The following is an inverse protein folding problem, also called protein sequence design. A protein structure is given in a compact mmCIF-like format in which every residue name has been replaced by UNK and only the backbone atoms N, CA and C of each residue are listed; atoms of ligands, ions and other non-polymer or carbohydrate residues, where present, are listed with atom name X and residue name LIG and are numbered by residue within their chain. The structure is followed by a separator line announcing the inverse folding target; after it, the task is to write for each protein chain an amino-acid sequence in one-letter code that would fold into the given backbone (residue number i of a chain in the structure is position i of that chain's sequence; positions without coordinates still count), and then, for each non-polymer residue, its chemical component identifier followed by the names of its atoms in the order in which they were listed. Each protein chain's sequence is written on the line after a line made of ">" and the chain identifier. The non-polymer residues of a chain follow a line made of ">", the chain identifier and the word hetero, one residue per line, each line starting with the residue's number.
data_IF_404303701662
#
_entry.id   IF_404303701662
#
_cell.length_a   1.000
_cell.length_b   1.000
_cell.length_c   1.000
_cell.angle_alpha   90.00
_cell.angle_beta   90.00
_cell.angle_gamma   90.00
#
_symmetry.space_group_name_H-M   'P 1'
#
loop_
_entity.id
_entity.type
_entity.pdbx_description
1 polymer ?
#
# COMPACT_ATOMS: atom_id res chain seq x y z
N UNK A 1 3.47 21.71 -13.13
CA UNK A 1 2.94 19.77 -13.37
C UNK A 1 1.41 19.60 -12.68
N UNK A 2 0.34 19.27 -13.49
CA UNK A 2 -0.63 18.55 -13.29
C UNK A 2 -0.27 17.22 -11.75
N UNK A 3 -1.56 17.73 -11.06
CA UNK A 3 -1.65 17.09 -9.47
C UNK A 3 -2.38 15.96 -10.26
N UNK A 4 -2.02 14.63 -9.43
CA UNK A 4 -2.60 13.71 -10.03
C UNK A 4 -3.79 13.65 -8.96
N UNK A 5 -4.81 12.78 -10.24
CA UNK A 5 -6.23 12.34 -9.13
C UNK A 5 -6.72 11.64 -7.93
N UNK A 6 -7.04 11.42 -7.29
CA UNK A 6 -7.26 10.56 -6.21
C UNK A 6 -7.56 8.71 -6.60
N UNK A 7 -8.73 8.90 -7.53
CA UNK A 7 -8.40 8.01 -8.05
C UNK A 7 -7.50 7.23 -9.26
N UNK A 8 -6.48 8.02 -9.89
CA UNK A 8 -5.05 7.59 -9.98
C UNK A 8 -4.12 6.63 -8.54
N UNK A 9 -4.19 7.34 -7.87
CA UNK A 9 -3.64 7.28 -6.12
C UNK A 9 -4.02 6.09 -5.70
N UNK A 10 -5.17 5.81 -5.25
CA UNK A 10 -6.22 4.57 -5.53
C UNK A 10 -6.23 3.35 -6.62
N UNK A 11 -5.83 3.46 -7.96
CA UNK A 11 -4.96 2.65 -8.55
C UNK A 11 -3.94 2.31 -8.41
N UNK A 12 -3.45 2.29 -7.66
CA UNK A 12 -1.76 2.53 -7.04
C UNK A 12 -2.27 1.45 -5.32
N UNK A 13 -3.05 1.97 -5.14
CA UNK A 13 -3.13 1.15 -3.45
C UNK A 13 -3.78 -0.17 -4.14
N UNK A 14 -4.64 -0.14 -5.04
CA UNK A 14 -5.82 -1.29 -5.74
C UNK A 14 -4.10 -2.67 -6.49
N UNK A 15 -3.15 -1.95 -6.91
CA UNK A 15 -2.31 -2.87 -7.76
C UNK A 15 -1.37 -3.63 -6.30
N UNK A 16 -1.21 -2.79 -5.28
CA UNK A 16 -1.27 -3.48 -4.20
C UNK A 16 -1.64 -4.62 -2.88
N UNK A 17 -2.89 -4.01 -3.02
CA UNK A 17 -4.00 -5.41 -2.70
C UNK A 17 -4.22 -6.80 -3.66
N UNK A 18 -3.74 -6.55 -5.35
CA UNK A 18 -3.37 -7.45 -5.87
C UNK A 18 -2.21 -8.44 -5.68
N UNK A 19 -1.55 -7.95 -4.68
CA UNK A 19 0.04 -8.34 -4.77
C UNK A 19 -0.33 -9.44 -3.34
N UNK A 20 -1.33 -8.27 -2.59
CA UNK A 20 -1.58 -9.32 -1.34
C UNK A 20 -2.38 -10.29 -1.48
N UNK A 21 -3.36 -10.68 -2.79
CA UNK A 21 -4.04 -11.89 -2.89
C UNK A 21 -3.55 -12.86 -3.66
N UNK A 22 -2.33 -12.35 -4.60
CA UNK A 22 -1.55 -13.22 -5.15
C UNK A 22 -0.43 -14.11 -3.88
N UNK A 23 -0.46 -13.31 -2.86
CA UNK A 23 0.35 -13.66 -1.64
C UNK A 23 -0.66 -14.59 -0.76
N UNK A 24 -1.89 -15.09 -0.88
CA UNK A 24 -2.81 -15.49 0.08
C UNK A 24 -3.26 -14.65 1.27
N UNK A 25 -2.80 -13.21 0.95
CA UNK A 25 -3.14 -12.11 2.44
C UNK A 25 -4.34 -11.76 1.97
N UNK A 26 -5.31 -11.00 3.21
CA UNK A 26 -5.99 -10.21 2.87
C UNK A 26 -6.10 -8.93 2.26
N UNK A 27 -7.09 -8.92 0.82
CA UNK A 27 -6.67 -8.42 -0.48
C UNK A 27 -6.39 -6.88 0.00
N UNK A 28 -5.60 -6.46 0.88
CA UNK A 28 -5.49 -4.80 1.35
C UNK A 28 -4.85 -3.94 0.58
N UNK A 29 -4.22 -2.75 0.14
CA UNK A 29 -3.23 -2.37 -0.31
C UNK A 29 -3.08 -0.88 0.08
N UNK A 30 -1.92 -0.22 0.51
CA UNK A 30 -1.71 1.53 0.88
C UNK A 30 -0.86 2.02 0.46
N UNK A 31 -0.86 3.47 -0.33
CA UNK A 31 -0.07 4.25 -1.05
C UNK A 31 0.02 5.31 0.05
N UNK A 32 1.52 6.05 0.31
CA UNK A 32 1.51 7.31 0.83
C UNK A 32 1.94 8.55 -0.21
N UNK A 33 1.35 9.60 0.05
CA UNK A 33 1.65 10.41 -1.33
C UNK A 33 1.88 11.86 -0.72
N UNK A 34 3.11 12.45 -1.05
CA UNK A 34 3.44 14.00 -0.68
C UNK A 34 4.14 14.50 -2.41
N UNK A 35 3.64 15.80 -2.11
CA UNK A 35 4.43 16.23 -3.38
C UNK A 35 4.37 15.85 -4.86
N UNK A 36 2.80 15.18 -4.98
CA UNK A 36 2.37 14.28 -5.99
C UNK A 36 3.57 13.13 -6.15
N UNK A 37 4.26 12.56 -5.60
CA UNK A 37 4.61 11.55 -5.62
C UNK A 37 4.28 10.72 -4.65
N UNK A 38 4.44 9.20 -5.07
CA UNK A 38 4.76 8.15 -4.26
C UNK A 38 5.91 8.06 -2.72
N UNK A 39 5.53 8.24 -1.94
CA UNK A 39 6.83 7.85 -1.18
C UNK A 39 6.97 6.37 -0.47
N UNK A 40 5.49 6.06 -0.31
CA UNK A 40 5.48 4.63 0.34
C UNK A 40 4.32 3.71 -0.29
N UNK A 41 4.59 2.57 -0.09
CA UNK A 41 3.87 1.66 -0.52
C UNK A 41 3.55 0.33 0.17
N UNK A 42 2.67 -0.35 0.76
CA UNK A 42 2.27 -1.25 0.89
C UNK A 42 1.02 -2.40 0.88
N UNK A 43 1.56 -3.24 1.31
CA UNK A 43 0.25 -4.81 0.86
C UNK A 43 0.30 -5.34 2.46
N UNK A 44 -1.09 -6.00 2.71
CA UNK A 44 -0.93 -7.02 4.07
C UNK A 44 0.12 -7.92 3.77
N UNK A 45 0.67 -8.15 5.01
CA UNK A 45 1.46 -9.40 5.27
C UNK A 45 1.53 -9.79 6.64
N UNK A 46 0.17 -9.65 7.22
CA UNK A 46 0.03 -10.42 8.82
C UNK A 46 0.35 -11.51 8.82
N UNK A 47 0.01 -12.71 7.72
CA UNK A 47 0.14 -13.98 7.40
C UNK A 47 1.83 -14.45 7.00
N UNK A 48 2.18 -13.76 6.38
CA UNK A 48 3.61 -13.93 5.96
C UNK A 48 4.73 -13.24 7.04
N UNK A 49 4.47 -12.37 7.44
CA UNK A 49 5.53 -12.18 8.84
C UNK A 49 5.25 -12.74 9.92
N UNK A 50 4.12 -13.04 9.90
CA UNK A 50 3.29 -13.57 11.06
C UNK A 50 3.07 -13.03 12.16
N UNK A 51 2.82 -11.27 11.47
CA UNK A 51 2.88 -10.01 12.34
C UNK A 51 1.36 -9.53 12.57
N UNK A 52 0.78 -9.73 13.34
CA UNK A 52 -0.95 -9.22 13.35
C UNK A 52 -1.22 -7.51 12.76
N UNK A 53 0.15 -6.87 13.11
CA UNK A 53 0.16 -5.25 13.15
C UNK A 53 1.23 -5.03 11.74
N UNK A 54 1.27 -5.95 10.50
CA UNK A 54 1.95 -5.80 9.29
C UNK A 54 0.93 -5.86 8.52
N UNK A 55 -0.22 -4.59 8.50
CA UNK A 55 -1.08 -4.33 7.31
C UNK A 55 -0.64 -3.15 6.94
N UNK A 56 -1.32 -2.95 5.51
CA UNK A 56 -0.75 -2.06 4.55
C UNK A 56 -0.33 -0.89 4.94
N UNK A 57 -1.21 -0.57 5.83
CA UNK A 57 -1.07 0.93 6.04
C UNK A 57 0.03 1.08 6.93
N UNK A 58 0.59 0.47 7.90
CA UNK A 58 1.93 0.32 8.69
C UNK A 58 2.72 0.23 7.79
N UNK A 59 3.03 -0.30 7.27
CA UNK A 59 4.20 -0.70 5.79
C UNK A 59 4.24 0.37 5.22
N UNK A 60 2.95 0.82 4.18
CA UNK A 60 3.31 1.72 3.62
C UNK A 60 3.80 2.82 4.02
N UNK A 61 3.76 3.35 5.99
CA UNK A 61 4.32 4.44 6.64
C UNK A 61 5.62 4.26 6.79
N UNK A 62 5.97 2.74 7.08
CA UNK A 62 7.47 2.98 7.55
C UNK A 62 8.05 2.81 5.87
N UNK A 63 7.92 2.38 4.85
CA UNK A 63 8.36 2.83 3.35
C UNK A 63 8.50 4.34 3.17
N UNK A 64 7.53 5.39 3.85
CA UNK A 64 7.54 6.45 3.66
C UNK A 64 8.69 6.65 4.86
N UNK A 65 9.20 6.48 5.63
CA UNK A 65 10.19 7.45 6.39
C UNK A 65 11.50 7.32 6.22
#
# INVERSE_FOLDING_TARGET
>A
MKSQTHEFWMQQALAQAGRAFEANEVPVGAVVVQDNKIIGRGHNQTETLQDPTAHAEIIALSAAA
#
